data_IF_960952485288
#
_entry.id   IF_960952485288
#
_cell.length_a   1.000
_cell.length_b   1.000
_cell.length_c   1.000
_cell.angle_alpha   90.00
_cell.angle_beta   90.00
_cell.angle_gamma   90.00
#
_symmetry.space_group_name_H-M   'P 1'
#
loop_
_entity.id
_entity.type
_entity.pdbx_description
1 polymer ?
#
# COMPACT_ATOMS: atom_id res chain seq x y z
N UNK A 1 -23.91 -2.12 -16.68
CA UNK A 1 -22.95 -2.33 -16.83
C UNK A 1 -22.01 -1.44 -15.98
N UNK A 2 -21.38 -0.34 -17.19
CA UNK A 2 -20.52 0.27 -16.42
C UNK A 2 -20.97 1.22 -15.50
N UNK A 3 -22.05 1.52 -15.21
CA UNK A 3 -23.01 2.13 -14.07
C UNK A 3 -22.70 1.47 -12.45
N UNK A 4 -22.95 0.63 -12.74
CA UNK A 4 -22.83 -0.41 -11.76
C UNK A 4 -21.80 -0.80 -11.21
N UNK A 5 -20.52 -0.87 -11.91
CA UNK A 5 -19.57 -0.93 -11.81
C UNK A 5 -18.76 -0.10 -11.04
N UNK A 6 -18.93 1.78 -11.23
CA UNK A 6 -18.87 2.44 -10.79
C UNK A 6 -19.03 3.06 -9.51
N UNK A 7 -20.55 2.38 -9.46
CA UNK A 7 -21.38 2.48 -8.14
C UNK A 7 -20.78 1.17 -6.99
N UNK A 8 -20.23 0.05 -7.55
CA UNK A 8 -19.44 -0.85 -6.28
C UNK A 8 -17.87 -0.31 -6.39
N UNK A 9 -17.24 0.60 -6.89
CA UNK A 9 -15.92 1.08 -6.56
C UNK A 9 -16.01 2.24 -5.68
N UNK A 10 -17.39 3.46 -6.25
CA UNK A 10 -18.01 4.31 -4.86
C UNK A 10 -18.16 3.55 -3.64
N UNK A 11 -18.99 2.57 -3.50
CA UNK A 11 -19.58 2.38 -2.41
C UNK A 11 -18.12 1.12 -1.92
N UNK A 12 -17.55 0.50 -1.90
CA UNK A 12 -15.91 0.68 -1.60
C UNK A 12 -14.87 1.33 -1.00
N UNK A 13 -15.04 2.93 -1.52
CA UNK A 13 -15.14 3.94 -1.31
C UNK A 13 -15.23 4.60 -0.25
N UNK A 14 -16.25 4.46 0.11
CA UNK A 14 -17.39 5.30 1.39
C UNK A 14 -17.70 4.04 2.49
N UNK A 15 -16.96 2.74 2.56
CA UNK A 15 -17.64 1.53 3.31
C UNK A 15 -16.99 2.15 5.01
N UNK A 16 -16.26 2.90 5.17
CA UNK A 16 -15.26 3.29 6.16
C UNK A 16 -15.47 4.56 7.45
N UNK A 17 -16.30 5.26 7.92
CA UNK A 17 -16.28 6.59 8.21
C UNK A 17 -16.11 6.58 10.04
N UNK A 18 -14.90 6.26 10.17
CA UNK A 18 -14.10 6.45 11.86
C UNK A 18 -14.18 7.70 11.87
N UNK A 19 -14.77 7.98 13.11
CA UNK A 19 -14.71 9.49 13.51
C UNK A 19 -13.38 10.41 14.02
N UNK A 20 -12.68 10.81 12.64
CA UNK A 20 -11.83 12.01 12.96
C UNK A 20 -13.01 13.28 12.32
N UNK A 21 -12.71 14.54 13.12
CA UNK A 21 -13.62 15.63 12.83
C UNK A 21 -13.54 16.69 11.38
N UNK A 22 -11.69 15.98 10.89
CA UNK A 22 -11.38 16.86 9.56
C UNK A 22 -11.75 16.26 8.67
N UNK A 23 -12.90 16.57 7.81
CA UNK A 23 -13.50 16.06 6.49
C UNK A 23 -12.55 16.71 5.49
N UNK A 24 -11.64 17.33 5.45
CA UNK A 24 -10.93 18.20 4.38
C UNK A 24 -9.80 18.79 5.16
N UNK A 25 -8.30 18.74 4.75
CA UNK A 25 -7.31 18.96 4.82
C UNK A 25 -6.53 19.24 3.98
N UNK A 26 -5.61 20.76 3.87
CA UNK A 26 -4.40 20.73 2.86
C UNK A 26 -3.23 21.19 3.56
N UNK A 27 -2.43 20.34 3.32
CA UNK A 27 -0.93 19.60 3.89
C UNK A 27 -0.06 20.21 3.26
N UNK A 28 1.16 21.26 3.59
CA UNK A 28 2.32 21.81 3.06
C UNK A 28 3.58 20.67 2.81
N UNK A 29 3.84 20.90 4.62
CA UNK A 29 4.93 20.41 4.57
C UNK A 29 5.08 20.27 6.72
N UNK A 30 5.84 19.25 7.44
CA UNK A 30 5.81 19.32 9.28
C UNK A 30 4.53 19.74 9.61
N UNK A 31 4.34 20.64 9.90
CA UNK A 31 3.02 20.99 10.77
C UNK A 31 2.55 22.30 10.30
N UNK A 32 2.47 22.45 8.60
CA UNK A 32 1.55 23.08 7.73
C UNK A 32 0.51 22.69 7.69
N UNK A 33 -1.12 23.09 7.93
CA UNK A 33 -1.65 22.14 7.56
C UNK A 33 -3.26 23.05 8.07
N UNK A 34 -4.10 22.83 7.16
CA UNK A 34 -5.35 23.55 7.12
C UNK A 34 -6.75 22.51 7.21
N UNK A 35 -7.20 22.27 8.25
CA UNK A 35 -6.89 22.82 9.66
C UNK A 35 -5.72 21.90 10.32
N UNK A 36 -4.77 22.41 10.93
CA UNK A 36 -3.91 21.82 11.94
C UNK A 36 -3.62 20.69 12.58
N UNK A 37 -4.94 19.85 12.42
CA UNK A 37 -5.18 18.76 12.79
C UNK A 37 -4.36 17.34 12.41
N UNK A 38 -4.09 17.02 13.37
CA UNK A 38 -3.13 14.89 12.75
C UNK A 38 -3.70 14.13 12.35
N UNK A 39 -5.04 13.80 12.35
CA UNK A 39 -5.94 12.96 11.44
C UNK A 39 -6.77 13.09 10.81
N UNK A 40 -6.87 12.56 9.83
CA UNK A 40 -8.95 12.90 8.86
C UNK A 40 -9.33 12.00 8.58
N UNK A 41 -10.46 11.86 8.21
CA UNK A 41 -11.66 11.00 7.76
C UNK A 41 -12.18 12.11 6.72
N UNK A 42 -11.63 12.23 5.46
CA UNK A 42 -12.11 12.62 4.36
C UNK A 42 -10.90 12.66 3.52
N UNK A 43 -10.46 13.43 3.50
CA UNK A 43 -9.55 14.15 1.69
C UNK A 43 -8.76 14.99 2.52
N UNK A 44 -7.16 14.36 2.38
CA UNK A 44 -5.78 15.06 2.38
C UNK A 44 -5.12 15.67 1.07
N UNK A 45 -5.57 16.95 0.90
CA UNK A 45 -4.23 16.88 -0.19
C UNK A 45 -2.98 17.88 0.30
N UNK A 46 -1.62 17.37 -0.39
CA UNK A 46 -0.51 18.09 -0.17
C UNK A 46 0.18 18.28 -0.88
N UNK A 47 1.30 18.63 -0.09
CA UNK A 47 3.14 18.39 -0.86
C UNK A 47 3.48 17.27 0.31
N UNK A 48 4.18 17.47 0.93
CA UNK A 48 4.32 16.42 2.02
C UNK A 48 3.60 16.33 3.56
N UNK A 49 2.63 15.64 3.23
CA UNK A 49 1.70 15.08 4.76
C UNK A 49 2.57 14.20 5.61
N UNK A 50 2.43 14.19 7.27
CA UNK A 50 2.61 13.32 8.32
C UNK A 50 1.51 13.29 9.36
N UNK A 51 0.92 12.65 9.32
CA UNK A 51 -0.77 12.07 10.20
C UNK A 51 -0.23 11.08 11.02
N UNK A 52 -1.03 10.98 11.81
CA UNK A 52 -1.50 9.99 13.12
C UNK A 52 -2.08 8.61 11.95
N UNK A 53 -3.47 9.59 11.41
CA UNK A 53 -4.22 8.29 10.70
C UNK A 53 -5.04 8.82 9.66
N UNK A 54 -4.97 8.30 8.72
CA UNK A 54 -6.51 8.65 7.19
C UNK A 54 -6.69 7.86 6.94
N UNK A 55 -8.40 8.12 7.18
CA UNK A 55 -9.29 7.55 6.33
C UNK A 55 -10.19 8.47 5.44
N UNK A 56 -10.02 7.59 4.13
CA UNK A 56 -10.53 8.41 2.99
C UNK A 56 -9.19 8.68 1.90
N UNK A 57 -9.19 9.81 1.61
CA UNK A 57 -8.44 9.96 0.65
C UNK A 57 -6.66 10.54 1.16
N UNK A 58 -5.69 10.26 0.92
CA UNK A 58 -4.30 11.06 0.89
C UNK A 58 -3.71 11.42 -0.11
N UNK A 59 -3.76 12.32 -0.54
CA UNK A 59 -3.13 12.95 -2.30
C UNK A 59 -2.32 13.43 -1.58
N UNK A 60 -1.00 13.39 -1.64
CA UNK A 60 0.33 14.50 -1.63
C UNK A 60 1.52 14.51 -2.90
N UNK A 61 1.62 15.57 -3.52
CA UNK A 61 2.85 15.71 -4.46
C UNK A 61 3.99 14.78 -4.47
N UNK A 62 4.51 15.03 -3.27
CA UNK A 62 5.93 14.54 -2.97
C UNK A 62 5.91 13.51 -2.14
N UNK A 63 5.54 13.55 -0.92
CA UNK A 63 5.03 12.61 -0.02
C UNK A 63 3.71 12.55 0.86
N UNK A 64 3.08 11.54 0.97
CA UNK A 64 1.87 10.77 2.01
C UNK A 64 2.84 10.01 2.72
N UNK A 65 2.93 10.18 3.84
CA UNK A 65 3.62 9.48 5.12
C UNK A 65 2.14 9.76 6.31
N UNK A 66 1.79 8.35 6.50
CA UNK A 66 0.73 8.11 7.84
C UNK A 66 1.08 6.82 8.98
N UNK A 67 1.26 7.11 9.85
CA UNK A 67 0.97 6.00 11.13
C UNK A 67 0.03 4.92 10.38
N UNK A 68 -1.59 5.05 10.71
CA UNK A 68 -2.24 3.84 10.48
C UNK A 68 -3.49 5.08 8.97
N UNK A 69 -3.98 3.58 8.66
CA UNK A 69 -4.90 4.20 7.78
C UNK A 69 -5.73 2.98 7.49
N UNK A 70 -6.94 2.85 8.22
CA UNK A 70 -7.62 1.60 8.04
C UNK A 70 -8.65 1.35 6.79
N UNK A 71 -8.98 2.30 6.19
CA UNK A 71 -9.85 2.40 4.96
C UNK A 71 -9.15 3.63 4.10
N UNK A 72 -7.94 3.36 3.22
CA UNK A 72 -7.90 4.86 2.78
C UNK A 72 -6.83 4.60 1.46
N UNK A 73 -7.07 5.87 0.40
CA UNK A 73 -6.35 5.60 -0.54
C UNK A 73 -5.00 6.53 -0.57
N UNK A 74 -3.96 6.34 -0.73
CA UNK A 74 -2.91 6.84 -0.36
C UNK A 74 -2.21 7.08 -2.00
N UNK A 75 -1.76 8.50 -2.57
CA UNK A 75 -0.73 8.49 -3.77
C UNK A 75 -0.02 9.92 -3.19
N UNK A 76 1.21 9.00 -3.70
CA UNK A 76 2.23 10.40 -3.68
C UNK A 76 3.54 10.10 -5.00
N UNK A 77 4.51 10.72 -4.68
CA UNK A 77 5.73 9.88 -5.29
C UNK A 77 6.34 9.36 -4.46
N UNK A 78 6.07 9.64 -3.31
CA UNK A 78 6.63 9.01 -1.74
C UNK A 78 5.34 8.25 -1.16
N UNK A 79 5.48 7.11 -0.94
CA UNK A 79 4.19 6.70 0.20
C UNK A 79 4.34 5.72 1.24
N UNK A 80 4.72 6.25 2.58
CA UNK A 80 4.84 6.02 3.56
C UNK A 80 3.25 5.24 4.28
N UNK A 81 3.61 4.11 5.67
CA UNK A 81 2.94 3.56 6.35
C UNK A 81 3.99 3.31 7.12
N UNK A 82 3.60 3.05 8.84
CA UNK A 82 4.29 2.36 10.05
C UNK A 82 3.82 1.86 10.37
N UNK A 83 2.12 1.71 11.12
CA UNK A 83 1.20 1.28 11.77
C UNK A 83 0.18 -0.14 10.53
N UNK A 84 -0.71 0.23 10.48
CA UNK A 84 -1.61 -0.66 9.53
C UNK A 84 -2.53 0.66 8.61
N UNK A 85 -2.47 -0.19 6.89
CA UNK A 85 -3.29 0.16 5.95
C UNK A 85 -4.08 -0.79 5.52
N UNK A 86 -5.05 -0.33 5.10
CA UNK A 86 -5.96 -1.30 4.03
C UNK A 86 -6.67 -0.08 3.33
N UNK A 87 -6.35 -0.87 2.10
CA UNK A 87 -6.94 0.03 0.69
C UNK A 87 -6.26 0.00 -0.36
N UNK A 88 -5.89 1.10 -1.20
CA UNK A 88 -5.11 1.40 -2.61
C UNK A 88 -4.13 2.10 -2.29
N UNK A 89 -2.93 1.91 -1.94
CA UNK A 89 -1.83 2.70 -2.19
C UNK A 89 -0.80 2.57 -3.62
N UNK A 90 -0.35 3.75 -4.26
CA UNK A 90 0.21 4.34 -5.38
C UNK A 90 1.00 5.32 -5.13
N UNK A 91 2.16 4.75 -5.67
CA UNK A 91 3.55 5.81 -5.22
C UNK A 91 4.38 5.35 -6.44
N UNK A 92 5.72 6.24 -6.35
CA UNK A 92 6.82 6.19 -7.00
C UNK A 92 7.59 5.32 -6.42
N UNK A 93 7.71 5.32 -5.18
CA UNK A 93 8.28 4.61 -4.22
C UNK A 93 7.41 4.77 -2.54
N UNK A 94 6.99 3.19 -2.16
CA UNK A 94 6.29 3.05 -0.77
C UNK A 94 7.49 2.15 0.16
N UNK A 95 7.74 3.19 0.98
CA UNK A 95 7.97 2.35 1.83
C UNK A 95 7.16 2.40 3.21
N UNK A 96 7.39 1.22 3.75
CA UNK A 96 6.04 0.43 4.39
C UNK A 96 6.44 -0.29 5.55
N UNK A 97 7.05 0.29 7.07
CA UNK A 97 7.30 -0.57 7.85
C UNK A 97 6.54 -1.42 8.73
N UNK A 98 4.99 -0.92 8.74
CA UNK A 98 3.91 -1.75 9.00
C UNK A 98 3.21 -2.56 7.89
N UNK A 99 2.02 -2.78 8.64
CA UNK A 99 1.13 -3.94 7.86
C UNK A 99 0.17 -3.09 6.60
N UNK A 100 0.62 -3.88 5.43
CA UNK A 100 -0.60 -3.16 4.19
C UNK A 100 -1.31 -4.28 3.39
N UNK A 101 -2.68 -3.76 3.46
CA UNK A 101 -3.73 -5.20 2.66
C UNK A 101 -4.30 -4.02 1.93
N UNK A 102 -4.49 -4.86 0.69
CA UNK A 102 -5.32 -4.36 -0.34
C UNK A 102 -4.40 -4.47 -1.38
N UNK A 103 -4.18 -3.47 -2.66
CA UNK A 103 -3.53 -3.10 -3.93
C UNK A 103 -2.87 -2.24 -3.36
N UNK A 104 -1.26 -2.53 -4.06
CA UNK A 104 -0.20 -1.49 -3.87
C UNK A 104 0.36 -1.38 -5.02
N UNK A 105 0.89 -0.57 -5.79
CA UNK A 105 1.64 -0.18 -7.05
C UNK A 105 2.71 0.47 -6.77
N UNK A 106 3.77 0.55 -6.89
CA UNK A 106 4.92 1.63 -7.24
C UNK A 106 5.97 1.50 -7.96
N UNK A 107 7.17 1.79 -8.35
CA UNK A 107 8.47 1.20 -9.06
C UNK A 107 9.23 0.64 -8.20
N UNK A 108 9.22 1.22 -6.87
CA UNK A 108 9.72 0.45 -5.79
C UNK A 108 8.82 0.28 -4.35
N UNK A 109 8.93 -0.86 -4.14
CA UNK A 109 7.86 -1.26 -3.15
C UNK A 109 8.73 -1.45 -1.63
N UNK A 110 8.96 -1.29 -0.49
CA UNK A 110 9.69 -1.63 0.00
C UNK A 110 8.86 -1.54 1.08
N UNK A 111 8.88 -2.86 2.05
CA UNK A 111 7.85 -2.87 3.31
C UNK A 111 8.18 -4.30 4.12
N UNK A 112 7.37 -4.47 5.38
CA UNK A 112 6.95 -5.15 6.77
C UNK A 112 6.27 -6.31 5.49
N UNK A 113 5.09 -6.14 6.37
CA UNK A 113 3.91 -7.22 5.84
C UNK A 113 2.53 -7.02 4.71
N UNK A 114 3.00 -7.66 4.01
CA UNK A 114 1.94 -7.33 3.01
C UNK A 114 0.98 -8.26 2.72
N UNK A 115 -0.62 -8.18 2.69
CA UNK A 115 -1.35 -8.65 2.37
C UNK A 115 -2.55 -8.45 0.64
N UNK A 116 -2.27 -8.88 -0.53
CA UNK A 116 -3.57 -8.69 -1.47
C UNK A 116 -2.70 -8.47 -2.79
N UNK A 117 -2.64 -7.45 -3.53
CA UNK A 117 -2.17 -7.60 -4.76
C UNK A 117 -0.80 -6.31 -4.63
N UNK A 118 0.22 -6.93 -4.98
CA UNK A 118 1.45 -5.87 -5.10
C UNK A 118 1.56 -5.55 -6.41
N UNK A 119 2.44 -4.53 -7.00
CA UNK A 119 2.99 -4.39 -8.17
C UNK A 119 3.59 -3.44 -8.09
N UNK A 120 4.80 -3.70 -8.92
CA UNK A 120 6.03 -2.51 -9.31
C UNK A 120 7.20 -3.18 -10.24
N UNK A 121 8.33 -2.72 -10.05
CA UNK A 121 9.38 -3.15 -11.21
C UNK A 121 10.39 -3.60 -9.22
N UNK A 122 10.47 -3.43 -8.54
CA UNK A 122 11.24 -4.05 -7.27
C UNK A 122 10.08 -4.13 -6.50
N UNK A 123 9.76 -5.15 -5.80
CA UNK A 123 9.25 -5.78 -4.57
C UNK A 123 9.76 -6.48 -3.61
N UNK A 124 9.95 -5.41 -2.52
CA UNK A 124 10.43 -6.79 -1.18
C UNK A 124 9.65 -6.46 0.13
N UNK A 125 9.51 -7.38 0.75
CA UNK A 125 8.54 -7.92 2.09
C UNK A 125 9.24 -8.53 2.53
N UNK A 126 8.80 -8.34 4.23
CA UNK A 126 9.31 -9.38 5.26
C UNK A 126 8.14 -10.55 5.13
N UNK A 127 7.06 -10.22 5.13
CA UNK A 127 5.69 -11.82 4.91
C UNK A 127 4.81 -11.02 3.64
N UNK A 128 4.96 -11.98 2.85
CA UNK A 128 3.50 -12.17 1.19
C UNK A 128 2.82 -12.95 1.36
N UNK A 129 1.86 -12.26 1.60
CA UNK A 129 0.32 -12.83 1.56
C UNK A 129 -0.80 -12.61 0.36
N UNK A 130 -0.49 -13.36 -0.74
CA UNK A 130 -1.00 -12.99 -1.96
C UNK A 130 -0.22 -12.62 -3.34
N UNK A 131 -0.20 -11.68 -4.04
CA UNK A 131 0.34 -11.98 -5.49
C UNK A 131 0.82 -10.68 -5.41
N UNK A 132 2.00 -11.21 -6.27
CA UNK A 132 3.48 -10.02 -6.33
C UNK A 132 3.81 -9.94 -7.84
N UNK A 133 3.59 -8.71 -8.90
CA UNK A 133 3.99 -8.93 -9.40
C UNK A 133 4.84 -7.95 -9.81
N UNK A 134 6.06 -8.11 -10.53
CA UNK A 134 6.82 -7.32 -10.55
C UNK A 134 8.53 -7.78 -11.58
N UNK A 135 9.47 -7.44 -11.58
CA UNK A 135 10.39 -7.55 -12.35
C UNK A 135 11.34 -8.26 -11.70
N UNK A 136 11.35 -7.75 -10.35
CA UNK A 136 12.12 -8.69 -9.10
C UNK A 136 10.79 -8.43 -8.00
N UNK A 137 10.79 -9.27 -7.77
CA UNK A 137 9.93 -10.03 -6.38
C UNK A 137 11.02 -10.66 -5.47
N UNK A 138 11.20 -9.94 -3.93
CA UNK A 138 11.55 -10.81 -2.78
C UNK A 138 10.56 -10.89 -1.26
N UNK A 139 10.56 -11.86 -0.83
CA UNK A 139 9.65 -12.08 0.65
C UNK A 139 10.46 -12.51 1.03
N UNK A 140 11.14 -12.27 2.87
CA UNK A 140 11.63 -13.20 3.14
C UNK A 140 11.07 -14.41 4.06
N UNK A 141 9.60 -14.18 3.85
CA UNK A 141 8.74 -15.17 4.45
C UNK A 141 7.39 -15.60 3.54
N UNK A 142 6.88 -15.78 3.27
CA UNK A 142 5.26 -16.11 2.36
C UNK A 142 4.53 -16.67 4.03
N UNK A 143 3.34 -16.05 3.86
CA UNK A 143 2.17 -16.50 4.94
C UNK A 143 1.51 -17.39 4.30
N UNK A 144 0.05 -17.78 4.32
CA UNK A 144 -0.93 -18.45 4.05
C UNK A 144 -0.91 -19.34 2.71
N UNK A 145 -0.77 -18.16 1.91
CA UNK A 145 -0.59 -17.98 0.05
C UNK A 145 0.31 -17.09 -0.60
N UNK A 146 1.16 -17.70 -1.29
CA UNK A 146 1.84 -16.54 -1.69
C UNK A 146 2.04 -16.89 -3.18
N UNK A 147 2.19 -16.03 -4.28
CA UNK A 147 2.81 -15.99 -5.92
C UNK A 147 3.68 -14.52 -6.24
N UNK A 148 4.75 -15.28 -6.67
CA UNK A 148 5.32 -13.69 -7.06
C UNK A 148 5.42 -14.18 -8.71
N UNK A 149 5.57 -13.32 -9.68
CA UNK A 149 5.59 -13.33 -11.18
C UNK A 149 6.53 -12.42 -11.48
N UNK A 150 7.17 -12.90 -11.80
CA UNK A 150 8.29 -11.77 -12.20
C UNK A 150 9.84 -12.44 -12.92
N UNK A 151 10.76 -11.73 -13.29
CA UNK A 151 11.98 -12.24 -13.70
C UNK A 151 13.11 -12.67 -12.36
N UNK A 152 13.02 -12.35 -11.64
CA UNK A 152 13.78 -13.02 -10.40
C UNK A 152 12.57 -12.91 -9.41
N UNK A 153 12.08 -14.17 -8.52
CA UNK A 153 11.59 -13.82 -7.47
C UNK A 153 12.30 -15.18 -6.84
N UNK A 154 11.85 -14.60 -5.21
CA UNK A 154 12.77 -15.37 -4.27
C UNK A 154 11.48 -15.51 -2.42
N UNK A 155 11.45 -16.52 -2.50
CA UNK A 155 10.18 -16.60 -1.10
C UNK A 155 11.51 -17.54 -0.14
N UNK A 156 11.94 -17.20 1.10
CA UNK A 156 12.73 -17.80 2.06
C UNK A 156 12.35 -19.11 2.88
N UNK A 157 11.20 -19.12 3.01
CA UNK A 157 10.26 -20.48 3.52
C UNK A 157 9.54 -21.46 1.96
N UNK A 158 9.67 -21.23 0.50
CA UNK A 158 8.88 -21.03 -0.74
C UNK A 158 8.62 -23.44 -0.34
N UNK A 159 7.42 -23.69 -0.93
CA UNK A 159 6.73 -24.81 -0.46
C UNK A 159 8.02 -25.34 -1.84
N UNK A 160 8.36 -24.60 -2.81
CA UNK A 160 8.30 -24.91 -4.10
C UNK A 160 9.80 -24.42 -4.78
N UNK A 161 10.68 -25.27 -4.16
CA UNK A 161 12.00 -24.99 -3.91
C UNK A 161 12.75 -24.82 -5.21
N UNK A 162 12.65 -25.64 -5.98
CA UNK A 162 12.89 -25.80 -7.76
C UNK A 162 12.95 -24.22 -8.05
N UNK A 163 11.95 -23.29 -7.73
CA UNK A 163 11.84 -21.75 -8.31
C UNK A 163 12.43 -20.77 -7.41
N UNK A 164 13.38 -20.89 -6.31
CA UNK A 164 14.06 -20.50 -6.05
C UNK A 164 15.72 -20.15 -6.57
N UNK A 165 15.40 -19.01 -7.20
CA UNK A 165 16.75 -18.55 -8.06
C UNK A 165 16.71 -18.02 -9.64
N UNK A 166 16.33 -16.97 -9.69
CA UNK A 166 17.17 -16.65 -11.27
C UNK A 166 16.11 -16.76 -12.26
N UNK A 167 15.38 -17.59 -12.55
CA UNK A 167 14.64 -18.17 -13.70
C UNK A 167 13.72 -19.28 -13.50
N UNK A 168 12.28 -18.68 -12.61
CA UNK A 168 10.85 -19.00 -13.28
C UNK A 168 9.82 -17.65 -13.13
N UNK A 169 9.07 -17.59 -13.88
CA UNK A 169 8.17 -16.37 -14.32
C UNK A 169 7.49 -16.69 -12.95
N UNK A 170 7.12 -17.21 -12.91
CA UNK A 170 6.38 -17.55 -10.86
C UNK A 170 7.25 -18.55 -9.84
N UNK A 171 7.03 -18.16 -8.81
CA UNK A 171 7.35 -18.25 -7.86
C UNK A 171 6.13 -18.85 -6.54
N UNK A 172 6.04 -20.10 -5.96
CA UNK A 172 4.71 -19.63 -4.75
C UNK A 172 5.06 -20.60 -3.98
N UNK A 173 3.76 -20.19 -2.31
CA UNK A 173 3.76 -21.13 -1.32
C UNK A 173 2.58 -21.23 -1.52
N UNK A 174 1.27 -22.30 -1.36
CA UNK A 174 0.19 -22.82 -1.40
C UNK A 174 -0.23 -23.40 -0.02
#
# INVERSE_FOLDING_TARGET
MKKVLLALVAAVVFAGVSFATTPIQLFLWDKIAIPADNAVAGIELGIGSNLSSVTGLQWNLIWAKTNDAPIAWQIGLLGQVTGNFTGLQGAFVTYNTGSVTGLQGAAVNYGGDFTGLHFGFLNYNKTLTGIAFGFINYAESAGDFAIQIGLINYIGNSSIKVLNGWFPFINAKI
#
